data_IF_562400895014
#
_entry.id   IF_562400895014
#
_cell.length_a   1.000
_cell.length_b   1.000
_cell.length_c   1.000
_cell.angle_alpha   90.00
_cell.angle_beta   90.00
_cell.angle_gamma   90.00
#
_symmetry.space_group_name_H-M   'P 1'
#
loop_
_entity.id
_entity.type
_entity.pdbx_description
1 polymer ?
#
# COMPACT_ATOMS: atom_id res chain seq x y z
N UNK A 1 -15.32 7.07 -25.66
CA UNK A 1 -15.79 6.08 -24.33
C UNK A 1 -15.43 5.20 -24.46
N UNK A 2 -14.69 5.03 -23.61
CA UNK A 2 -14.49 3.26 -22.89
C UNK A 2 -15.26 2.45 -22.81
N UNK A 3 -15.46 1.21 -23.04
CA UNK A 3 -16.67 0.36 -22.94
C UNK A 3 -16.95 -0.11 -21.18
N UNK A 4 -17.68 -0.17 -20.56
CA UNK A 4 -17.72 -0.81 -19.36
C UNK A 4 -17.42 -1.70 -18.91
N UNK A 5 -17.18 -2.58 -20.09
CA UNK A 5 -16.43 -4.30 -19.97
C UNK A 5 -14.89 -3.80 -19.46
N UNK A 6 -14.32 -3.07 -20.81
CA UNK A 6 -13.05 -2.42 -20.99
C UNK A 6 -12.47 -1.84 -19.26
N UNK A 7 -13.44 -1.09 -18.52
CA UNK A 7 -13.13 -0.75 -17.42
C UNK A 7 -13.46 -1.50 -15.98
N UNK A 8 -14.09 -2.68 -16.36
CA UNK A 8 -13.92 -3.55 -15.17
C UNK A 8 -12.87 -4.51 -15.52
N UNK A 9 -12.51 -4.50 -16.34
CA UNK A 9 -10.81 -5.51 -16.55
C UNK A 9 -10.07 -4.67 -15.92
N UNK A 10 -9.90 -3.08 -16.77
CA UNK A 10 -8.72 -2.70 -16.24
C UNK A 10 -9.01 -1.98 -14.11
N UNK A 11 -9.98 -2.14 -13.96
CA UNK A 11 -10.25 -1.87 -12.62
C UNK A 11 -9.89 -3.25 -11.67
N UNK A 12 -10.10 -4.49 -12.65
CA UNK A 12 -9.39 -5.76 -12.09
C UNK A 12 -7.57 -5.76 -11.82
N UNK A 13 -7.15 -5.10 -12.92
CA UNK A 13 -5.80 -5.39 -12.86
C UNK A 13 -5.41 -4.13 -12.13
N UNK A 14 -5.89 -3.19 -12.07
CA UNK A 14 -5.64 -1.86 -10.66
C UNK A 14 -6.03 -2.86 -9.29
N UNK A 15 -7.00 -3.43 -8.99
CA UNK A 15 -6.90 -4.39 -7.81
C UNK A 15 -5.79 -5.15 -7.47
N UNK A 16 -5.74 -6.09 -8.26
CA UNK A 16 -4.25 -6.42 -8.60
C UNK A 16 -3.02 -6.13 -8.43
N UNK A 17 -2.86 -5.53 -9.15
CA UNK A 17 -1.34 -4.27 -9.00
C UNK A 17 -1.12 -3.57 -7.43
N UNK A 18 -2.76 -3.04 -7.15
CA UNK A 18 -2.53 -2.54 -5.69
C UNK A 18 -2.19 -3.27 -4.70
N UNK A 19 -2.58 -4.69 -4.49
CA UNK A 19 -2.88 -5.60 -3.40
C UNK A 19 -1.06 -6.03 -3.78
N UNK A 20 -0.56 -6.21 -4.74
CA UNK A 20 0.85 -6.39 -5.10
C UNK A 20 2.18 -5.81 -4.16
N UNK A 21 1.59 -4.32 -4.97
CA UNK A 21 2.23 -3.32 -4.00
C UNK A 21 2.12 -2.77 -3.03
N UNK A 22 0.92 -3.29 -2.40
CA UNK A 22 0.62 -3.19 -0.39
C UNK A 22 1.58 -4.67 0.25
N UNK A 23 1.48 -5.80 -0.84
CA UNK A 23 1.87 -6.80 -0.17
C UNK A 23 3.90 -6.62 -0.04
N UNK A 24 4.46 -5.80 -1.52
CA UNK A 24 5.64 -5.87 -1.47
C UNK A 24 6.35 -4.81 -0.34
N UNK A 25 5.93 -3.69 -0.93
CA UNK A 25 5.95 -2.51 0.81
C UNK A 25 5.61 -3.22 1.85
N UNK A 26 4.81 -3.48 2.39
CA UNK A 26 4.78 -4.16 3.63
C UNK A 26 5.80 -5.01 3.92
N UNK A 27 6.64 -5.63 3.15
CA UNK A 27 7.65 -6.95 2.87
C UNK A 27 9.10 -5.94 3.52
N UNK A 28 9.17 -4.92 2.35
CA UNK A 28 10.21 -3.87 2.06
C UNK A 28 9.97 -3.06 3.55
N UNK A 29 9.13 -2.71 4.32
CA UNK A 29 9.24 -2.15 5.05
C UNK A 29 9.12 -2.79 6.48
N UNK A 30 9.11 -3.64 6.76
CA UNK A 30 9.47 -4.61 8.14
C UNK A 30 10.75 -4.57 7.76
N UNK A 31 11.81 -5.08 6.91
CA UNK A 31 12.91 -5.29 6.19
C UNK A 31 13.91 -4.03 6.41
N UNK A 32 13.40 -3.03 6.17
CA UNK A 32 13.82 -1.81 6.51
C UNK A 32 13.74 -1.43 7.94
N UNK A 33 12.93 -1.59 8.59
CA UNK A 33 12.82 -1.62 10.08
C UNK A 33 13.50 -2.21 10.81
N UNK A 34 13.39 -3.42 10.58
CA UNK A 34 14.37 -4.57 11.53
C UNK A 34 15.79 -3.86 10.82
N UNK A 35 16.52 -3.37 10.22
CA UNK A 35 17.66 -2.86 10.07
C UNK A 35 17.90 -2.18 10.68
N UNK A 36 16.95 -1.08 10.68
CA UNK A 36 17.30 0.10 11.21
C UNK A 36 17.29 0.35 12.85
N UNK A 37 16.17 -0.74 13.39
CA UNK A 37 16.60 -0.97 15.09
C UNK A 37 17.33 -1.50 15.07
N UNK A 38 18.08 -2.36 14.35
CA UNK A 38 19.81 -3.08 14.59
C UNK A 38 20.92 -1.99 14.28
N UNK A 39 20.32 -1.04 13.68
CA UNK A 39 21.69 -0.18 13.92
C UNK A 39 21.39 0.73 14.82
N UNK A 40 20.56 1.66 15.30
CA UNK A 40 19.98 2.19 16.68
C UNK A 40 20.37 1.91 17.61
N UNK A 41 20.66 1.07 18.19
CA UNK A 41 21.34 0.31 19.02
C UNK A 41 22.96 0.96 19.15
N UNK A 42 23.81 0.52 18.46
CA UNK A 42 25.03 0.84 18.08
C UNK A 42 26.03 2.15 17.58
N UNK A 43 24.43 3.05 17.64
CA UNK A 43 25.00 4.26 16.14
C UNK A 43 24.09 5.20 17.15
N UNK A 44 25.03 6.09 17.69
CA UNK A 44 24.43 7.38 18.58
C UNK A 44 25.43 8.65 18.56
N UNK A 45 25.58 8.75 17.10
CA UNK A 45 26.54 9.82 17.33
C UNK A 45 25.84 11.38 16.63
N UNK A 46 26.17 12.18 16.04
CA UNK A 46 25.74 13.46 15.37
C UNK A 46 24.50 12.86 14.24
N UNK A 47 25.26 12.11 13.36
CA UNK A 47 24.49 11.44 12.21
C UNK A 47 23.57 10.65 12.30
N UNK A 48 23.57 10.22 13.20
CA UNK A 48 22.27 9.30 13.70
C UNK A 48 20.85 10.19 14.05
N UNK A 49 21.33 11.27 14.55
CA UNK A 49 19.93 12.35 14.93
C UNK A 49 19.35 12.88 13.80
N UNK A 50 20.63 13.32 12.74
CA UNK A 50 19.99 13.64 11.14
C UNK A 50 19.21 12.85 10.61
N UNK A 51 19.77 11.55 10.70
CA UNK A 51 18.84 10.17 10.24
C UNK A 51 17.65 9.75 11.27
N UNK A 52 17.62 9.79 11.88
CA UNK A 52 16.38 9.63 12.98
C UNK A 52 15.38 10.41 12.55
N UNK A 53 15.52 11.99 12.30
CA UNK A 53 14.86 12.92 12.20
C UNK A 53 14.14 12.99 10.67
N UNK A 54 14.87 12.12 9.18
CA UNK A 54 14.43 11.73 8.33
C UNK A 54 13.52 10.42 8.60
N UNK A 55 13.75 9.81 9.34
CA UNK A 55 13.13 8.43 9.19
C UNK A 55 11.44 8.49 9.95
N UNK A 56 11.31 9.18 11.11
CA UNK A 56 10.93 8.96 11.69
C UNK A 56 9.05 9.80 10.90
N UNK A 57 9.61 10.44 9.85
CA UNK A 57 8.20 10.89 9.18
C UNK A 57 7.91 9.93 8.16
N UNK A 58 9.22 8.95 7.58
CA UNK A 58 9.23 8.30 6.56
C UNK A 58 8.54 6.64 7.02
N UNK A 59 8.70 6.59 8.52
CA UNK A 59 8.21 5.23 9.21
C UNK A 59 6.89 5.84 9.52
N UNK A 60 6.39 6.64 10.14
CA UNK A 60 5.19 6.99 10.45
C UNK A 60 4.34 6.78 9.09
N UNK A 61 4.26 7.63 8.09
CA UNK A 61 3.70 7.49 6.51
C UNK A 61 3.32 5.75 5.77
N UNK A 62 4.59 4.98 5.93
CA UNK A 62 4.94 3.59 5.44
C UNK A 62 3.88 2.91 6.57
N UNK A 63 4.29 3.52 7.99
CA UNK A 63 2.83 2.25 8.91
C UNK A 63 1.67 2.79 8.64
N UNK A 64 1.26 4.14 8.36
CA UNK A 64 -0.11 4.29 8.64
C UNK A 64 -0.72 3.95 7.05
N UNK A 65 0.36 3.69 5.63
CA UNK A 65 0.11 3.12 4.27
C UNK A 65 -0.59 1.87 4.78
N UNK A 66 1.02 0.98 4.97
CA UNK A 66 0.49 -0.58 5.14
C UNK A 66 -0.51 -1.10 6.06
N UNK A 67 -0.82 -0.18 7.31
CA UNK A 67 -1.47 -0.66 8.02
C UNK A 67 -3.14 0.01 7.89
N UNK A 68 -3.49 0.73 7.39
CA UNK A 68 -4.60 1.42 7.51
C UNK A 68 -5.93 1.84 5.67
N UNK A 69 -4.28 2.36 4.68
CA UNK A 69 -4.47 3.71 4.15
C UNK A 69 -4.66 2.23 2.58
N UNK A 70 -3.61 1.63 1.98
CA UNK A 70 -3.74 0.45 1.63
C UNK A 70 -4.80 -0.43 1.28
N UNK A 71 -4.92 -1.14 2.60
CA UNK A 71 -6.07 -2.26 2.64
C UNK A 71 -7.57 -1.51 2.70
N UNK A 72 -7.41 -0.11 3.00
CA UNK A 72 -8.85 0.65 2.80
C UNK A 72 -9.14 0.88 1.28
N UNK A 73 -7.96 1.38 0.34
CA UNK A 73 -8.05 1.72 -0.89
C UNK A 73 -8.38 0.40 -1.85
N UNK A 74 -7.52 -1.18 -0.90
CA UNK A 74 -7.87 -2.45 -2.09
C UNK A 74 -9.42 -2.69 -1.54
N UNK A 75 -9.85 -2.46 -0.58
CA UNK A 75 -11.61 -3.06 -0.08
C UNK A 75 -12.66 -2.08 -1.11
N UNK A 76 -12.35 -0.94 -1.37
CA UNK A 76 -12.96 0.77 -1.99
C UNK A 76 -13.12 -0.26 -3.47
N UNK A 77 -11.76 -0.78 -4.39
CA UNK A 77 -11.90 -1.12 -5.11
C UNK A 77 -12.36 -2.78 -5.35
N UNK A 78 -12.07 -3.44 -4.96
CA UNK A 78 -13.04 -4.50 -4.94
C UNK A 78 -14.51 -4.23 -4.62
N UNK A 79 -14.71 -3.77 -4.12
CA UNK A 79 -16.30 -3.62 -3.34
C UNK A 79 -17.09 -2.53 -5.01
N UNK A 80 -16.18 -1.54 -5.77
CA UNK A 80 -16.62 -0.77 -6.97
C UNK A 80 -16.65 -2.01 -8.42
N UNK A 81 -15.57 -2.78 -8.32
CA UNK A 81 -15.44 -3.78 -9.33
C UNK A 81 -16.82 -4.92 -9.14
N UNK A 82 -16.99 -5.18 -7.96
CA UNK A 82 -17.83 -5.63 -7.34
C UNK A 82 -19.54 -5.65 -8.33
N UNK A 83 -19.43 -4.08 -7.36
CA UNK A 83 -20.94 -3.49 -8.42
C UNK A 83 -20.84 -3.32 -9.69
N UNK A 84 -19.77 -3.21 -10.24
CA UNK A 84 -19.57 -2.75 -11.57
C UNK A 84 -20.04 -4.63 -12.31
N UNK A 85 -19.50 -5.61 -11.92
CA UNK A 85 -19.94 -6.71 -12.22
C UNK A 85 -21.26 -6.62 -12.24
N UNK A 86 -22.03 -6.88 -11.40
CA UNK A 86 -23.58 -7.19 -11.24
C UNK A 86 -24.13 -6.43 -12.47
N UNK A 87 -23.61 -5.08 -12.63
CA UNK A 87 -24.02 -4.06 -13.49
C UNK A 87 -24.13 -5.14 -14.79
N UNK A 88 -22.65 -5.66 -15.22
CA UNK A 88 -22.73 -6.07 -16.71
C UNK A 88 -23.28 -7.94 -16.85
N UNK A 89 -23.54 -8.58 -15.85
CA UNK A 89 -24.42 -9.13 -15.42
C UNK A 89 -25.53 -9.56 -15.69
N UNK A 90 -26.32 -7.85 -15.58
CA UNK A 90 -27.89 -7.66 -15.30
C UNK A 90 -28.15 -8.11 -13.73
N UNK A 91 -27.54 -8.54 -13.17
CA UNK A 91 -28.04 -8.86 -11.47
C UNK A 91 -28.12 -7.52 -10.44
N UNK A 92 -29.26 -6.76 -10.56
CA UNK A 92 -29.64 -5.38 -10.09
C UNK A 92 -30.59 -5.35 -9.07
#
# INVERSE_FOLDING_TARGET
MESLDTTFERMKLFEQSLGRFNDRLAETYRFLAERHDAARDDWQDKFARDYEAAWAPLESGLRQWCTKEGPQYLAVMEEKARLLQRYLDGDW
#
